data_IF_438906068436
#
_entry.id   IF_438906068436
#
_cell.length_a   1.000
_cell.length_b   1.000
_cell.length_c   1.000
_cell.angle_alpha   90.00
_cell.angle_beta   90.00
_cell.angle_gamma   90.00
#
_symmetry.space_group_name_H-M   'P 1'
#
loop_
_entity.id
_entity.type
_entity.pdbx_description
1 polymer ?
#
# COMPACT_ATOMS: atom_id res chain seq x y z
N UNK A 1 6.97 60.79 -62.04
CA UNK A 1 7.68 59.35 -62.02
C UNK A 1 7.57 59.84 -60.15
N UNK A 2 8.54 60.95 -59.61
CA UNK A 2 9.00 60.85 -58.49
C UNK A 2 7.64 61.27 -57.23
N UNK A 3 6.65 61.48 -57.34
CA UNK A 3 5.42 61.67 -56.96
C UNK A 3 4.94 60.03 -56.57
N UNK A 4 4.43 59.38 -57.83
CA UNK A 4 3.97 58.49 -57.35
C UNK A 4 4.54 56.87 -56.92
N UNK A 5 6.04 56.98 -56.22
CA UNK A 5 7.45 56.52 -55.78
C UNK A 5 7.25 56.94 -54.12
N UNK A 6 6.57 57.88 -53.64
CA UNK A 6 5.93 58.52 -52.47
C UNK A 6 5.20 57.69 -51.39
N UNK A 7 3.76 57.99 -52.39
CA UNK A 7 2.43 57.46 -52.06
C UNK A 7 2.98 56.04 -51.76
N UNK A 8 3.65 54.94 -52.47
CA UNK A 8 4.27 53.69 -52.65
C UNK A 8 4.91 52.94 -51.51
N UNK A 9 6.01 54.66 -51.36
CA UNK A 9 6.79 54.06 -49.63
C UNK A 9 5.88 54.51 -48.65
N UNK A 10 4.69 55.59 -48.59
CA UNK A 10 3.89 55.55 -47.25
C UNK A 10 2.98 54.61 -46.97
N UNK A 11 2.50 53.92 -48.09
CA UNK A 11 1.73 52.83 -47.97
C UNK A 11 2.54 50.98 -47.38
N UNK A 12 3.45 51.45 -47.50
CA UNK A 12 4.19 50.41 -46.88
C UNK A 12 4.94 50.54 -45.84
N UNK A 13 5.05 51.53 -45.46
CA UNK A 13 5.32 51.52 -43.67
C UNK A 13 3.84 51.92 -43.08
N UNK A 14 2.86 52.02 -43.39
CA UNK A 14 1.77 51.82 -42.57
C UNK A 14 1.23 50.52 -42.31
N UNK A 15 1.84 49.42 -43.54
CA UNK A 15 1.65 47.87 -43.10
C UNK A 15 2.60 47.43 -42.12
N UNK A 16 3.22 47.84 -40.93
CA UNK A 16 4.35 47.38 -40.17
C UNK A 16 3.92 47.71 -38.93
N UNK A 17 2.46 48.54 -38.52
CA UNK A 17 1.94 48.50 -37.46
C UNK A 17 0.87 48.76 -36.92
N UNK A 18 0.81 46.95 -37.61
CA UNK A 18 -0.57 46.53 -37.25
C UNK A 18 -0.66 45.34 -36.58
N UNK A 19 -1.04 44.93 -35.09
CA UNK A 19 -0.72 43.61 -34.63
C UNK A 19 0.19 43.19 -34.43
N UNK A 20 0.94 43.76 -32.98
CA UNK A 20 1.19 42.74 -31.86
C UNK A 20 0.26 42.05 -30.99
N UNK A 21 -0.59 41.42 -31.31
CA UNK A 21 -1.65 40.33 -30.94
C UNK A 21 -1.28 40.18 -29.67
N UNK A 22 -1.22 40.60 -28.60
CA UNK A 22 -1.15 39.88 -27.37
C UNK A 22 -2.21 38.74 -27.49
N UNK A 23 -1.60 37.35 -27.39
CA UNK A 23 -2.31 36.15 -27.18
C UNK A 23 -2.64 36.13 -25.91
N UNK A 24 -4.03 36.49 -25.07
CA UNK A 24 -4.38 35.88 -23.96
C UNK A 24 -3.67 34.41 -23.81
N UNK A 25 -2.43 34.65 -23.35
CA UNK A 25 -1.93 33.26 -22.04
C UNK A 25 -3.18 32.87 -21.71
N UNK A 26 -4.13 31.84 -22.04
CA UNK A 26 -4.55 31.19 -21.31
C UNK A 26 -3.46 30.83 -20.63
N UNK A 27 -3.47 31.07 -19.22
CA UNK A 27 -2.90 30.46 -18.07
C UNK A 27 -3.10 29.05 -18.36
N UNK A 28 -2.27 28.57 -18.66
CA UNK A 28 -1.95 27.12 -19.00
C UNK A 28 -2.48 26.20 -17.63
N UNK A 29 -4.18 26.13 -17.48
CA UNK A 29 -4.96 25.66 -16.53
C UNK A 29 -3.37 24.66 -15.92
N UNK A 30 -3.26 25.03 -14.43
CA UNK A 30 -2.48 24.22 -13.29
C UNK A 30 -2.97 22.96 -12.95
N UNK A 31 -3.58 22.16 -14.22
CA UNK A 31 -4.70 21.52 -13.73
C UNK A 31 -4.52 19.87 -14.18
N UNK A 32 -4.11 18.69 -13.73
CA UNK A 32 -3.87 17.64 -14.55
C UNK A 32 -5.20 16.89 -14.44
N UNK A 33 -6.09 16.73 -15.66
CA UNK A 33 -7.55 15.87 -15.77
C UNK A 33 -7.04 14.39 -16.06
N UNK A 34 -7.93 13.71 -15.78
CA UNK A 34 -7.79 12.13 -16.25
C UNK A 34 -8.82 11.50 -16.92
N UNK A 35 -8.75 11.01 -17.62
CA UNK A 35 -9.64 10.57 -18.70
C UNK A 35 -10.83 8.96 -18.12
N UNK A 36 -9.72 8.30 -17.60
CA UNK A 36 -10.54 7.01 -17.01
C UNK A 36 -11.55 7.40 -16.04
N UNK A 37 -11.33 8.85 -15.21
CA UNK A 37 -12.36 8.61 -13.82
C UNK A 37 -13.06 10.12 -14.51
N UNK A 38 -13.08 11.08 -15.30
CA UNK A 38 -13.28 12.41 -15.37
C UNK A 38 -12.77 13.58 -14.71
N UNK A 39 -11.95 13.28 -13.87
CA UNK A 39 -11.97 14.24 -12.80
C UNK A 39 -10.55 14.59 -13.23
N UNK A 40 -9.82 16.06 -12.48
CA UNK A 40 -9.22 16.71 -12.51
C UNK A 40 -8.50 17.11 -10.81
N UNK A 41 -6.80 17.08 -10.91
CA UNK A 41 -6.29 17.72 -9.51
C UNK A 41 -5.36 18.59 -10.04
N UNK A 42 -5.35 19.98 -9.04
CA UNK A 42 -4.65 21.46 -9.59
C UNK A 42 -4.41 21.72 -8.04
N UNK A 43 -3.22 22.45 -8.30
CA UNK A 43 -2.91 23.25 -7.39
C UNK A 43 -2.49 22.74 -6.12
N UNK A 44 -2.29 22.88 -5.00
CA UNK A 44 -1.45 22.61 -4.07
C UNK A 44 -1.39 20.89 -3.74
N UNK A 45 -2.58 20.57 -3.76
CA UNK A 45 -3.01 18.93 -3.82
C UNK A 45 -2.35 18.34 -5.09
N UNK A 46 -2.15 19.02 -6.38
CA UNK A 46 -1.72 18.25 -7.34
C UNK A 46 0.16 18.33 -6.85
N UNK A 47 0.78 19.21 -6.86
CA UNK A 47 1.90 19.36 -6.63
C UNK A 47 2.43 18.41 -5.33
N UNK A 48 1.67 18.24 -4.34
CA UNK A 48 1.89 17.44 -3.65
C UNK A 48 1.33 15.18 -3.96
N UNK A 49 0.52 15.62 -4.85
CA UNK A 49 0.36 14.18 -5.39
C UNK A 49 1.49 13.75 -6.75
N UNK A 50 2.01 14.71 -7.30
CA UNK A 50 2.97 14.47 -7.80
C UNK A 50 4.10 14.58 -7.41
N UNK A 51 4.91 15.21 -6.41
CA UNK A 51 5.63 15.06 -5.51
C UNK A 51 6.22 13.82 -4.49
N UNK A 52 4.74 13.23 -5.09
CA UNK A 52 4.57 11.73 -3.97
C UNK A 52 4.80 10.53 -4.96
N UNK A 53 5.02 10.58 -5.97
CA UNK A 53 5.18 8.99 -6.76
C UNK A 53 3.22 9.00 -7.45
N UNK A 54 2.67 9.90 -6.87
CA UNK A 54 1.37 10.27 -7.63
C UNK A 54 0.34 8.97 -7.62
N UNK A 55 0.54 8.72 -9.16
CA UNK A 55 -0.41 6.99 -9.51
C UNK A 55 0.17 5.97 -8.70
N UNK A 56 1.07 5.75 -8.40
CA UNK A 56 1.84 4.40 -7.62
C UNK A 56 1.37 4.63 -6.62
N UNK A 57 1.55 5.75 -5.64
CA UNK A 57 1.05 5.62 -3.97
C UNK A 57 -0.66 5.87 -4.24
N UNK A 58 -1.04 7.39 -5.07
CA UNK A 58 -2.41 7.43 -4.06
C UNK A 58 -3.52 6.80 -5.01
N UNK A 59 -3.09 6.34 -6.75
CA UNK A 59 -3.91 6.28 -7.62
C UNK A 59 -4.56 7.33 -8.36
N UNK A 60 -5.51 7.17 -8.96
CA UNK A 60 -7.05 8.32 -9.82
C UNK A 60 -7.46 8.77 -8.62
N UNK A 61 -7.44 10.01 -9.28
CA UNK A 61 -8.64 10.68 -7.98
C UNK A 61 -10.10 10.26 -8.74
N UNK A 62 -11.30 10.33 -7.25
CA UNK A 62 -12.13 9.42 -7.88
C UNK A 62 -13.08 10.93 -7.30
N UNK A 63 -12.89 12.35 -6.97
CA UNK A 63 -13.33 13.33 -6.92
C UNK A 63 -12.86 14.60 -7.46
N UNK A 64 -14.07 15.56 -7.84
CA UNK A 64 -13.18 17.10 -7.45
C UNK A 64 -12.44 17.35 -6.14
N UNK A 65 -11.44 18.29 -6.16
CA UNK A 65 -11.36 18.74 -4.70
C UNK A 65 -12.61 19.49 -4.70
N UNK A 66 -12.82 19.61 -2.98
CA UNK A 66 -14.25 19.87 -2.37
C UNK A 66 -14.20 20.38 -1.31
N UNK A 67 -14.88 21.11 -0.13
CA UNK A 67 -14.58 21.38 0.84
C UNK A 67 -15.62 19.95 2.07
N UNK A 68 -14.89 19.55 2.85
CA UNK A 68 -15.41 18.40 4.00
C UNK A 68 -15.56 18.52 5.12
N UNK A 69 -15.84 18.30 6.05
CA UNK A 69 -15.69 18.43 7.15
C UNK A 69 -15.23 17.26 8.12
N UNK A 70 -13.59 17.46 8.43
CA UNK A 70 -13.31 16.80 9.11
C UNK A 70 -13.04 16.79 10.36
N UNK A 71 -13.03 15.65 11.36
CA UNK A 71 -12.74 15.94 12.74
C UNK A 71 -13.56 17.29 13.57
N UNK A 72 -14.95 17.46 12.79
CA UNK A 72 -15.26 19.19 13.26
C UNK A 72 -14.90 19.87 12.63
N UNK A 73 -13.35 20.35 11.75
CA UNK A 73 -13.28 21.16 10.66
C UNK A 73 -13.39 20.99 9.01
N UNK A 74 -13.63 22.74 8.83
CA UNK A 74 -14.01 22.25 7.14
C UNK A 74 -12.42 22.58 6.60
N UNK A 75 -11.90 21.29 5.45
CA UNK A 75 -11.11 21.01 5.04
C UNK A 75 -11.11 21.25 3.86
N UNK A 76 -10.32 21.35 2.46
CA UNK A 76 -10.16 21.11 1.08
C UNK A 76 -9.36 20.12 1.15
N UNK A 77 -10.14 18.86 0.67
CA UNK A 77 -10.02 17.56 0.32
C UNK A 77 -10.14 17.36 -0.84
N UNK A 78 -9.09 16.28 -0.74
CA UNK A 78 -9.42 15.28 -2.74
C UNK A 78 -9.49 13.85 -2.47
N UNK A 79 -10.22 13.03 -2.97
CA UNK A 79 -10.38 11.84 -2.87
C UNK A 79 -9.72 10.97 -3.95
N UNK A 80 -8.61 10.24 -3.61
CA UNK A 80 -8.20 9.25 -4.55
C UNK A 80 -8.70 7.67 -4.65
N UNK A 81 -8.02 6.79 -4.95
CA UNK A 81 -8.33 5.19 -5.05
C UNK A 81 -7.57 4.61 -3.79
N UNK A 82 -6.43 5.26 -3.36
CA UNK A 82 -6.22 4.37 -1.84
C UNK A 82 -6.39 5.48 -0.65
N UNK A 83 -6.31 7.05 -1.17
CA UNK A 83 -6.14 7.92 0.17
C UNK A 83 -6.83 8.98 -0.02
N UNK A 84 -7.34 9.59 0.58
CA UNK A 84 -7.78 11.45 1.03
C UNK A 84 -6.77 12.17 0.94
N UNK A 85 -6.25 13.11 -0.04
CA UNK A 85 -5.67 14.16 0.85
C UNK A 85 -6.14 15.64 1.13
N UNK A 86 -5.71 15.87 2.21
CA UNK A 86 -6.20 17.61 3.12
C UNK A 86 -5.33 18.39 3.03
N UNK A 87 -5.71 19.49 2.49
CA UNK A 87 -4.91 20.91 2.38
C UNK A 87 -5.45 21.74 4.07
N UNK A 88 -4.00 21.69 4.32
CA UNK A 88 -4.04 22.52 6.06
C UNK A 88 -3.27 23.93 5.66
N UNK A 89 -3.82 24.92 4.94
CA UNK A 89 -3.00 26.01 4.63
C UNK A 89 -2.21 26.63 5.59
N UNK A 90 -2.33 26.42 6.99
CA UNK A 90 -1.99 27.22 8.24
C UNK A 90 -0.32 26.56 8.28
N UNK A 91 -0.06 25.32 8.06
CA UNK A 91 1.07 24.46 7.96
C UNK A 91 1.95 24.85 7.19
N UNK A 92 3.07 24.60 7.10
CA UNK A 92 4.09 25.22 6.46
C UNK A 92 4.73 23.79 5.56
N UNK A 93 4.52 24.04 4.23
CA UNK A 93 5.25 22.56 3.04
C UNK A 93 6.63 22.34 3.67
N UNK A 94 6.54 20.86 3.67
CA UNK A 94 5.71 19.60 3.02
C UNK A 94 4.44 19.76 3.76
N UNK A 95 4.29 19.78 5.13
CA UNK A 95 3.42 19.61 6.18
C UNK A 95 1.87 20.16 5.88
N UNK A 96 1.61 21.17 5.19
CA UNK A 96 0.66 21.67 4.64
C UNK A 96 -0.55 20.61 3.70
N UNK A 97 0.36 19.72 3.21
CA UNK A 97 -1.19 18.47 2.96
C UNK A 97 -0.61 17.13 3.73
N UNK A 98 -1.81 16.93 4.14
CA UNK A 98 -2.04 15.52 4.83
C UNK A 98 -2.80 14.77 4.29
N UNK A 99 -2.89 13.00 4.68
CA UNK A 99 -3.36 11.78 4.33
C UNK A 99 -4.03 11.70 5.21
N UNK A 100 -5.49 11.24 4.69
CA UNK A 100 -6.74 11.15 6.10
C UNK A 100 -6.42 9.69 6.29
N UNK A 101 -6.89 9.42 7.61
CA UNK A 101 -6.78 8.02 8.32
C UNK A 101 -8.14 6.90 7.81
N UNK A 102 -7.77 6.85 6.44
CA UNK A 102 -9.09 5.86 6.09
C UNK A 102 -8.25 4.10 6.57
N UNK A 103 -7.66 3.95 7.04
CA UNK A 103 -7.66 2.85 7.67
C UNK A 103 -8.52 2.73 9.45
N UNK A 104 -8.11 3.68 9.88
CA UNK A 104 -9.36 4.42 10.71
C UNK A 104 -10.89 4.01 10.59
N UNK A 105 -11.32 5.08 9.49
CA UNK A 105 -12.22 5.32 8.99
C UNK A 105 -13.25 4.39 8.13
N UNK A 106 -12.54 3.56 7.67
CA UNK A 106 -13.17 1.81 6.82
C UNK A 106 -13.34 0.77 8.44
N UNK A 107 -12.18 0.87 9.63
CA UNK A 107 -12.44 -0.03 10.26
C UNK A 107 -14.05 0.55 10.87
N UNK A 108 -14.13 1.82 11.37
CA UNK A 108 -14.49 2.27 12.23
C UNK A 108 -16.23 2.31 11.05
N UNK A 109 -16.64 2.42 10.31
CA UNK A 109 -17.61 1.73 9.23
C UNK A 109 -18.04 0.23 9.13
N UNK A 110 -17.07 -0.28 9.35
CA UNK A 110 -17.02 -2.00 9.89
C UNK A 110 -17.55 -2.04 11.25
N UNK A 111 -17.83 -1.12 11.94
CA UNK A 111 -18.19 -1.19 13.82
C UNK A 111 -17.03 -1.83 14.35
N UNK A 112 -15.68 -2.08 13.85
CA UNK A 112 -14.62 -2.54 14.69
C UNK A 112 -13.71 -1.67 15.24
N UNK A 113 -13.70 -1.43 16.64
CA UNK A 113 -12.73 -0.73 17.68
C UNK A 113 -11.53 -1.45 17.82
N UNK A 114 -10.32 -0.57 16.61
CA UNK A 114 -9.13 -0.93 16.50
C UNK A 114 -8.44 -0.82 17.57
N UNK A 115 -8.95 -0.39 19.38
CA UNK A 115 -7.97 0.05 20.39
C UNK A 115 -8.34 -1.52 21.23
N UNK A 116 -9.23 -1.67 20.59
CA UNK A 116 -9.76 -3.57 21.69
C UNK A 116 -8.83 -4.54 20.82
N UNK A 117 -8.21 -4.08 19.56
CA UNK A 117 -7.33 -5.35 19.16
C UNK A 117 -6.42 -6.04 19.70
N UNK A 118 -6.04 -6.98 19.40
CA UNK A 118 -4.61 -7.79 20.59
C UNK A 118 -3.57 -6.88 20.18
N UNK A 119 -3.38 -7.34 21.43
CA UNK A 119 -1.43 -6.09 21.72
C UNK A 119 -0.56 -7.00 20.69
N UNK A 120 0.37 -6.18 19.68
CA UNK A 120 1.94 -7.54 19.89
C UNK A 120 2.66 -7.30 20.95
N UNK A 121 3.95 -8.28 20.69
CA UNK A 121 4.88 -8.38 21.92
C UNK A 121 6.27 -7.87 20.69
N UNK A 122 7.15 -7.12 21.35
CA UNK A 122 8.26 -7.04 20.65
C UNK A 122 9.16 -8.55 20.13
N UNK A 123 9.39 -8.46 19.13
CA UNK A 123 10.44 -9.77 18.27
C UNK A 123 11.25 -9.53 17.91
N UNK A 124 12.29 -9.93 17.71
CA UNK A 124 13.47 -9.97 16.46
C UNK A 124 13.31 -9.65 15.01
N UNK A 125 14.25 -9.08 14.40
CA UNK A 125 13.23 -9.31 12.81
C UNK A 125 12.36 -7.76 12.62
N UNK A 126 11.20 -7.61 13.62
CA UNK A 126 10.27 -7.15 13.12
C UNK A 126 10.44 -5.02 14.59
N UNK A 127 9.80 -4.50 14.09
CA UNK A 127 9.38 -3.06 14.46
C UNK A 127 8.07 -3.13 15.17
N UNK A 128 8.43 -2.53 16.25
CA UNK A 128 7.58 -2.80 17.44
C UNK A 128 7.62 -1.01 17.84
N UNK A 129 6.07 -0.66 17.62
CA UNK A 129 5.51 0.95 17.74
C UNK A 129 4.69 0.78 19.17
N UNK A 130 5.19 1.49 19.97
CA UNK A 130 4.81 1.49 21.45
C UNK A 130 3.76 1.92 21.44
N UNK A 131 3.17 3.09 20.90
CA UNK A 131 2.40 4.48 20.21
C UNK A 131 0.96 3.44 20.53
N UNK A 132 0.96 2.25 19.61
CA UNK A 132 -0.49 1.29 19.39
C UNK A 132 0.11 0.03 20.23
N UNK A 133 1.06 -0.22 20.51
CA UNK A 133 1.48 -1.54 20.83
C UNK A 133 0.98 -2.41 19.66
N UNK A 134 1.52 -2.31 18.71
CA UNK A 134 1.46 -3.31 17.33
C UNK A 134 3.05 -3.49 17.17
N UNK A 135 3.26 -4.22 16.36
CA UNK A 135 4.43 -4.87 15.28
C UNK A 135 4.26 -5.01 13.81
N UNK A 136 5.43 -4.29 13.02
CA UNK A 136 5.32 -5.01 11.52
C UNK A 136 6.51 -5.76 11.17
N UNK A 137 6.15 -6.69 11.08
CA UNK A 137 7.21 -8.29 10.59
C UNK A 137 7.15 -8.02 8.73
N UNK A 138 8.04 -8.95 8.15
CA UNK A 138 8.33 -8.95 6.69
C UNK A 138 7.17 -9.71 6.84
N UNK A 139 6.71 -10.14 5.63
CA UNK A 139 7.14 -9.30 4.59
C UNK A 139 6.63 -7.67 4.44
N UNK A 140 5.35 -7.27 5.18
CA UNK A 140 4.63 -5.71 5.71
C UNK A 140 6.09 -4.64 5.93
N UNK A 141 6.84 -5.48 6.59
CA UNK A 141 8.01 -4.38 7.04
C UNK A 141 8.84 -3.72 6.01
N UNK A 142 9.34 -4.79 5.27
CA UNK A 142 10.17 -4.42 3.97
C UNK A 142 9.32 -3.51 2.98
N UNK A 143 7.84 -3.74 2.35
CA UNK A 143 7.21 -2.67 2.04
C UNK A 143 6.72 -1.90 2.66
N UNK A 144 6.89 -1.48 4.13
CA UNK A 144 6.69 -0.42 4.79
C UNK A 144 7.92 0.53 4.59
N UNK A 145 8.96 -0.18 4.64
CA UNK A 145 10.49 0.52 4.57
C UNK A 145 10.64 1.10 3.03
N UNK A 146 9.94 0.61 2.04
CA UNK A 146 10.03 0.63 0.81
C UNK A 146 9.36 1.43 -0.06
N UNK A 147 8.02 2.46 0.59
CA UNK A 147 7.76 3.92 0.25
C UNK A 147 7.09 4.70 1.71
N UNK A 148 7.00 5.66 1.10
CA UNK A 148 6.82 6.98 1.85
C UNK A 148 6.40 8.22 1.10
N UNK A 149 6.36 9.04 2.33
CA UNK A 149 6.06 10.55 1.48
C UNK A 149 7.92 11.12 1.41
N UNK A 150 7.98 11.78 0.16
CA UNK A 150 9.17 12.38 0.01
C UNK A 150 9.19 13.60 0.89
N UNK A 151 9.58 14.16 1.88
CA UNK A 151 9.47 15.94 2.95
C UNK A 151 11.10 15.99 2.98
N UNK A 152 12.52 15.22 2.63
CA UNK A 152 13.54 15.84 3.24
C UNK A 152 14.60 16.30 1.98
N UNK A 153 14.07 15.16 1.08
CA UNK A 153 14.77 15.49 -0.43
C UNK A 153 16.05 14.74 -0.40
N UNK A 154 16.02 13.81 0.28
CA UNK A 154 17.04 12.05 0.49
C UNK A 154 16.62 10.88 -0.20
N UNK A 155 17.57 10.60 -0.83
CA UNK A 155 17.71 8.91 -1.64
C UNK A 155 16.64 8.34 -0.33
N UNK A 156 15.12 7.44 -0.84
CA UNK A 156 15.04 6.39 0.04
C UNK A 156 13.80 7.04 1.22
N UNK A 157 13.11 5.94 1.92
CA UNK A 157 12.32 6.94 3.22
C UNK A 157 12.66 6.54 4.23
N UNK A 158 13.33 7.75 5.57
CA UNK A 158 12.76 7.30 6.50
C UNK A 158 11.68 7.17 7.13
N UNK A 159 11.82 6.68 8.37
CA UNK A 159 10.43 6.24 9.45
C UNK A 159 9.33 7.09 9.50
N UNK A 160 10.32 8.41 9.45
CA UNK A 160 8.86 9.91 9.51
C UNK A 160 8.28 9.68 8.22
N UNK A 161 8.87 9.19 6.64
CA UNK A 161 8.08 9.39 5.07
C UNK A 161 7.12 8.02 5.63
N UNK A 162 7.75 7.00 5.89
CA UNK A 162 7.04 6.02 6.22
C UNK A 162 5.27 6.25 6.44
N UNK A 163 5.77 6.62 8.04
CA UNK A 163 4.38 7.07 8.97
C UNK A 163 3.77 8.28 8.45
N UNK A 164 4.25 9.11 7.53
CA UNK A 164 3.59 10.14 7.03
C UNK A 164 2.68 9.42 6.22
N UNK A 165 3.19 8.64 5.19
CA UNK A 165 2.44 7.32 4.30
C UNK A 165 1.25 7.04 5.16
N UNK A 166 1.83 6.33 5.77
CA UNK A 166 0.84 4.80 6.38
C UNK A 166 0.57 5.17 7.55
N UNK A 167 0.65 6.32 8.35
CA UNK A 167 0.77 5.99 9.53
C UNK A 167 1.15 5.25 10.88
N UNK A 168 0.44 5.17 11.98
CA UNK A 168 0.56 4.24 12.94
C UNK A 168 0.48 2.63 12.24
N UNK A 169 0.75 1.08 12.77
CA UNK A 169 0.11 0.13 12.48
C UNK A 169 -0.67 0.11 13.78
N UNK A 170 -2.09 -0.44 13.62
CA UNK A 170 -2.69 -0.54 14.56
C UNK A 170 -3.76 -1.96 14.54
N UNK A 171 -3.31 -2.68 13.96
CA UNK A 171 -3.34 -4.04 14.52
C UNK A 171 -2.59 -5.03 14.25
N UNK A 172 -2.67 -6.50 14.40
CA UNK A 172 -1.51 -7.92 14.24
C UNK A 172 -2.35 -7.77 12.68
N UNK A 173 -1.59 -8.95 11.84
CA UNK A 173 -1.64 -9.55 11.16
C UNK A 173 -2.84 -9.83 11.21
N UNK A 174 -4.09 -10.18 10.06
CA UNK A 174 -5.33 -11.16 10.18
C UNK A 174 -5.81 -11.28 9.16
N UNK A 175 -6.12 -12.46 8.61
CA UNK A 175 -6.82 -12.89 7.31
C UNK A 175 -8.07 -12.63 7.50
N UNK A 176 -8.17 -11.54 6.48
CA UNK A 176 -9.23 -11.60 6.18
C UNK A 176 -9.78 -12.11 4.79
N UNK A 177 -11.39 -12.04 3.98
CA UNK A 177 -11.93 -12.16 3.19
C UNK A 177 -12.08 -10.75 2.19
N UNK A 178 -11.31 -10.44 1.01
CA UNK A 178 -11.64 -9.07 0.45
C UNK A 178 -12.66 -9.23 -0.05
N UNK A 179 -12.86 -8.22 -1.21
CA UNK A 179 -13.88 -7.45 -2.09
C UNK A 179 -14.30 -8.61 -3.23
N UNK A 180 -12.75 -9.02 -3.74
CA UNK A 180 -12.70 -9.69 -4.87
C UNK A 180 -13.18 -11.77 -4.24
N UNK A 181 -13.17 -11.74 -2.56
CA UNK A 181 -13.89 -13.28 -2.46
C UNK A 181 -12.65 -14.07 -2.09
N UNK A 182 -11.44 -13.68 -2.35
CA UNK A 182 -10.20 -14.39 -1.77
C UNK A 182 -9.74 -13.65 0.01
N UNK A 183 -8.95 -14.87 0.42
CA UNK A 183 -8.77 -14.98 1.86
C UNK A 183 -7.11 -14.27 1.74
N UNK A 184 -7.21 -13.00 2.03
CA UNK A 184 -5.30 -12.41 2.10
C UNK A 184 -5.15 -12.43 4.05
N UNK A 185 -3.69 -12.74 4.42
CA UNK A 185 -3.18 -11.74 5.40
C UNK A 185 -3.03 -10.44 4.94
N UNK A 186 -3.81 -9.57 5.99
CA UNK A 186 -3.80 -7.73 5.67
C UNK A 186 -3.05 -7.37 6.87
N UNK A 187 -2.72 -6.61 7.20
CA UNK A 187 -2.43 -5.39 8.22
C UNK A 187 -3.05 -4.14 8.69
N UNK A 188 -3.29 -3.93 9.39
CA UNK A 188 -4.22 -2.35 9.03
C UNK A 188 -2.88 -1.47 9.93
N UNK A 189 -3.35 -0.27 9.44
CA UNK A 189 -2.38 0.94 9.59
C UNK A 189 -3.25 2.23 9.89
N UNK A 190 -2.93 3.46 10.36
CA UNK A 190 -3.80 4.36 10.62
C UNK A 190 -4.44 4.62 9.18
N UNK A 191 -4.23 5.20 8.08
CA UNK A 191 -3.70 5.64 6.96
C UNK A 191 -4.17 4.23 5.28
N UNK A 192 -4.01 3.27 5.56
CA UNK A 192 -3.97 2.16 4.74
C UNK A 192 -3.96 0.74 5.55
N UNK A 193 -4.16 -0.42 4.93
CA UNK A 193 -4.14 -1.87 4.68
C UNK A 193 -3.07 -2.33 3.58
N UNK A 194 -2.17 -2.61 4.15
CA UNK A 194 -1.33 -3.46 3.63
C UNK A 194 -2.25 -5.07 3.43
N UNK A 195 -2.01 -5.99 2.04
CA UNK A 195 -2.74 -7.20 1.91
C UNK A 195 -1.18 -7.94 0.95
N UNK A 196 -1.38 -9.15 1.58
CA UNK A 196 -0.14 -9.99 1.27
C UNK A 196 -0.50 -10.92 -0.19
N UNK A 197 -0.21 -10.80 -1.00
CA UNK A 197 -0.64 -11.82 -2.17
C UNK A 197 0.32 -12.25 -3.19
N UNK A 198 0.56 -13.55 -2.38
CA UNK A 198 1.65 -14.34 -2.59
C UNK A 198 2.07 -15.11 -3.92
N UNK A 199 1.02 -14.83 -5.03
CA UNK A 199 0.86 -15.31 -6.44
C UNK A 199 1.50 -13.94 -6.82
N UNK A 200 1.79 -12.96 -6.91
CA UNK A 200 2.70 -11.92 -7.20
C UNK A 200 3.89 -12.07 -7.35
N UNK A 201 4.77 -11.52 -8.48
CA UNK A 201 5.71 -11.02 -8.36
C UNK A 201 6.62 -10.73 -7.08
N UNK A 202 7.57 -11.43 -6.39
CA UNK A 202 8.08 -10.73 -5.16
C UNK A 202 8.27 -9.00 -4.64
N UNK A 203 8.64 -8.54 -5.55
CA UNK A 203 8.89 -7.40 -5.86
C UNK A 203 7.31 -6.41 -5.53
N UNK A 204 6.61 -7.35 -5.80
CA UNK A 204 4.98 -7.13 -5.61
C UNK A 204 3.42 -7.54 -4.68
N UNK A 205 3.86 -8.47 -4.26
CA UNK A 205 3.28 -9.44 -2.72
C UNK A 205 2.76 -8.60 -1.44
N UNK A 206 3.55 -7.08 -1.72
CA UNK A 206 2.68 -6.54 -0.57
C UNK A 206 2.08 -5.24 -1.25
N UNK A 207 0.26 -5.37 -1.39
CA UNK A 207 -0.02 -4.44 -2.33
C UNK A 207 -0.52 -3.57 -1.03
N UNK A 208 -1.59 -2.06 -1.03
CA UNK A 208 -2.29 -1.53 -0.47
C UNK A 208 -3.14 -1.00 -0.67
N UNK A 209 -4.36 -1.61 0.11
CA UNK A 209 -5.99 -1.70 -0.23
C UNK A 209 -6.50 -0.61 -1.03
N UNK A 210 -7.28 -0.32 -1.50
CA UNK A 210 -7.92 1.22 -2.43
C UNK A 210 -9.03 1.91 -1.26
N UNK A 211 -8.40 2.14 -0.29
CA UNK A 211 -9.32 2.42 0.71
C UNK A 211 -10.30 3.85 0.64
N UNK A 212 -9.68 4.51 -0.61
CA UNK A 212 -10.18 5.69 -0.83
C UNK A 212 -11.37 5.59 -1.61
N UNK A 213 -11.18 4.40 -2.37
CA UNK A 213 -12.77 4.00 -3.10
C UNK A 213 -13.45 3.19 -1.82
N UNK A 214 -13.25 1.89 -0.72
CA UNK A 214 -13.60 1.54 -0.09
C UNK A 214 -14.64 2.57 0.93
N UNK A 215 -13.82 3.41 1.46
CA UNK A 215 -14.35 4.48 2.54
C UNK A 215 -15.59 5.18 2.09
N UNK A 216 -15.74 5.49 0.55
CA UNK A 216 -16.61 6.59 0.23
C UNK A 216 -17.94 5.55 -0.78
N UNK A 217 -17.38 4.25 -0.60
CA UNK A 217 -19.16 3.24 -0.81
C UNK A 217 -18.96 2.70 0.03
N UNK A 218 -18.55 3.04 1.50
CA UNK A 218 -19.12 2.38 2.87
C UNK A 218 -17.84 0.91 2.38
N UNK A 219 -17.08 0.83 3.58
CA UNK A 219 -16.45 -0.10 3.90
C UNK A 219 -17.12 -1.60 3.94
N UNK A 220 -17.08 -2.51 3.20
CA UNK A 220 -18.06 -3.69 3.32
C UNK A 220 -17.24 -4.53 4.80
N UNK A 221 -18.05 -5.14 5.69
CA UNK A 221 -17.51 -6.14 6.60
C UNK A 221 -16.99 -7.42 6.07
N UNK A 222 -15.43 -7.50 6.17
CA UNK A 222 -14.92 -9.04 5.30
C UNK A 222 -15.13 -9.86 6.55
N UNK A 223 -15.03 -10.83 6.07
CA UNK A 223 -15.42 -12.12 6.60
C UNK A 223 -13.98 -12.57 7.28
N UNK A 224 -13.71 -12.45 8.49
CA UNK A 224 -12.86 -13.00 9.15
C UNK A 224 -12.53 -14.34 8.91
N UNK A 225 -11.85 -14.84 8.17
CA UNK A 225 -11.57 -16.24 7.83
C UNK A 225 -10.87 -17.07 9.24
N UNK A 226 -11.19 -18.12 9.62
CA UNK A 226 -10.22 -18.86 11.10
C UNK A 226 -8.90 -18.69 9.99
N UNK A 227 -8.16 -18.46 10.91
CA UNK A 227 -6.18 -19.00 10.77
C UNK A 227 -6.55 -20.31 10.30
N UNK A 228 -6.16 -20.31 8.90
CA UNK A 228 -5.47 -21.36 8.17
C UNK A 228 -4.64 -21.98 9.34
N UNK A 229 -5.43 -23.21 9.99
CA UNK A 229 -3.89 -24.55 10.73
C UNK A 229 -3.58 -24.95 9.80
N UNK A 230 -2.13 -24.93 9.75
CA UNK A 230 -0.98 -25.23 9.13
C UNK A 230 -1.16 -26.70 9.40
N UNK A 231 -2.39 -27.57 8.78
CA UNK A 231 -2.03 -28.75 9.29
C UNK A 231 -0.96 -29.43 8.45
N UNK A 232 0.26 -30.15 9.11
CA UNK A 232 1.55 -30.88 8.74
C UNK A 232 0.70 -31.73 7.10
N UNK A 233 1.12 -31.20 5.88
CA UNK A 233 0.70 -32.51 4.93
C UNK A 233 1.24 -33.83 5.49
N UNK A 234 0.68 -34.84 5.60
CA UNK A 234 0.64 -35.77 6.04
C UNK A 234 1.44 -36.34 4.21
N UNK A 235 2.37 -36.16 4.20
CA UNK A 235 3.00 -36.96 2.99
C UNK A 235 3.03 -38.31 3.01
N UNK A 236 1.74 -38.88 2.36
CA UNK A 236 1.72 -40.10 2.08
C UNK A 236 2.99 -40.80 1.78
N UNK A 237 3.27 -42.23 2.52
CA UNK A 237 3.90 -42.63 1.72
C UNK A 237 3.87 -43.50 0.25
N UNK A 238 4.26 -42.91 -0.72
CA UNK A 238 4.11 -43.34 -2.09
C UNK A 238 4.12 -45.02 -2.36
N UNK A 239 2.84 -45.23 -2.20
CA UNK A 239 2.45 -46.97 -2.48
C UNK A 239 3.61 -47.83 -3.18
N UNK A 240 4.72 -47.93 -2.91
CA UNK A 240 5.65 -49.04 -3.65
C UNK A 240 4.89 -50.11 -3.93
N UNK A 241 5.08 -50.21 -5.51
CA UNK A 241 3.85 -51.28 -5.81
C UNK A 241 5.49 -52.57 -5.59
N UNK A 242 5.30 -53.36 -4.90
CA UNK A 242 6.09 -54.82 -4.83
C UNK A 242 5.56 -55.85 -5.63
N UNK A 243 6.32 -56.01 -6.65
CA UNK A 243 5.83 -57.15 -7.96
C UNK A 243 6.33 -58.37 -7.19
N UNK A 244 5.30 -59.16 -6.29
CA UNK A 244 5.43 -60.86 -6.12
C UNK A 244 6.29 -61.24 -7.30
N UNK A 245 7.43 -62.03 -6.77
CA UNK A 245 8.53 -63.30 -7.90
C UNK A 245 9.08 -63.63 -6.61
N UNK A 246 8.37 -65.24 -5.82
CA UNK A 246 9.44 -66.21 -5.36
C UNK A 246 9.89 -66.94 -6.41
N UNK A 247 11.14 -67.08 -5.85
CA UNK A 247 11.69 -69.09 -5.96
C UNK A 247 12.18 -69.41 -4.39
N UNK A 248 11.67 -70.26 -4.11
CA UNK A 248 12.14 -71.00 -2.38
C UNK A 248 13.92 -71.51 -3.03
N UNK A 249 14.16 -71.16 -2.11
CA UNK A 249 15.66 -72.35 -1.61
C UNK A 249 15.69 -72.08 -0.47
N UNK A 250 16.32 -73.14 -0.15
CA UNK A 250 16.31 -73.98 1.59
C UNK A 250 17.21 -73.58 2.82
N UNK A 251 16.67 -73.25 3.72
CA UNK A 251 17.82 -73.46 5.06
C UNK A 251 18.66 -74.13 5.20
N UNK A 252 20.03 -73.55 6.28
CA UNK A 252 20.35 -74.58 6.98
C UNK A 252 20.14 -73.68 8.63
N UNK A 253 19.90 -74.56 9.08
CA UNK A 253 19.85 -74.34 10.75
C UNK A 253 20.95 -74.32 11.30
N UNK A 254 21.95 -73.43 12.00
CA UNK A 254 22.73 -73.23 13.11
C UNK A 254 22.75 -72.52 13.91
N UNK A 255 23.26 -73.03 14.82
CA UNK A 255 23.21 -72.84 16.94
C UNK A 255 23.50 -71.67 17.01
N UNK A 256 22.30 -71.25 18.07
CA UNK A 256 22.67 -70.68 19.39
C UNK A 256 24.57 -70.39 19.95
N UNK A 257 24.56 -68.98 20.44
CA UNK A 257 25.59 -68.98 21.14
C UNK A 257 24.58 -67.52 22.46
N UNK A 258 24.30 -67.32 23.36
CA UNK A 258 24.37 -66.97 24.74
C UNK A 258 25.10 -66.34 25.06
N UNK A 259 25.88 -65.00 24.90
CA UNK A 259 26.05 -64.30 26.22
C UNK A 259 25.50 -63.12 26.73
N UNK A 260 25.73 -63.22 27.92
CA UNK A 260 24.76 -62.35 29.31
C UNK A 260 26.31 -61.24 29.90
N UNK A 261 25.72 -60.27 30.52
CA UNK A 261 25.85 -59.29 31.67
C UNK A 261 26.69 -58.38 31.49
N UNK A 262 26.10 -57.55 31.53
CA UNK A 262 25.90 -56.57 33.03
C UNK A 262 26.06 -55.28 33.06
N UNK A 263 25.04 -54.75 33.82
CA UNK A 263 24.96 -53.38 34.49
C UNK A 263 25.70 -53.31 35.41
N UNK A 264 26.56 -52.11 36.31
CA UNK A 264 26.42 -51.75 37.46
C UNK A 264 26.21 -50.13 37.92
N UNK A 265 25.44 -50.03 38.71
CA UNK A 265 24.97 -49.14 39.27
C UNK A 265 26.04 -48.17 39.97
N UNK A 266 25.56 -46.72 40.15
CA UNK A 266 26.02 -45.71 40.99
C UNK A 266 27.64 -45.61 41.72
N UNK A 267 27.31 -44.39 41.48
CA UNK A 267 27.33 -43.36 42.80
C UNK A 267 28.08 -41.97 42.54
N UNK A 268 27.59 -40.65 42.59
CA UNK A 268 27.89 -39.68 43.54
C UNK A 268 27.01 -38.66 43.37
#
# INVERSE_FOLDING_TARGET
>A
MRRLSILLFILFTTMLLVTSISRPTLAQSDERCFEATGYCISGRLRAFWEASDGLRVFGLPLSPQQTETIEGWPVQVQWFERNRLELHPDQPPPYDVLLGRLGNDCLAQQNRDWFTFPQSTPQDGCQFFAATGQRVCAPFLEAWRANGIELDGQPGFSEVENLALFGLPISQPITETLSDGNAYQVQWFERARFEYHPEQDPAFQVLFGLLGHEVRRGCGIPVIAPPRQTHPVLVSPTRSTVRSGLPVVSLPVRRSLSISVGFPLANK
#
